data_IF_600984273179
#
_entry.id   IF_600984273179
#
_cell.length_a   1.000
_cell.length_b   1.000
_cell.length_c   1.000
_cell.angle_alpha   90.00
_cell.angle_beta   90.00
_cell.angle_gamma   90.00
#
_symmetry.space_group_name_H-M   'P 1'
#
loop_
_entity.id
_entity.type
_entity.pdbx_description
1 polymer ?
#
# COMPACT_ATOMS: atom_id res chain seq x y z
N UNK A 1 0.86 -20.59 -26.58
CA UNK A 1 0.88 -19.21 -25.83
C UNK A 1 1.25 -19.68 -24.25
N UNK A 2 2.10 -19.10 -23.73
CA UNK A 2 2.95 -19.18 -22.58
C UNK A 2 1.79 -18.28 -21.87
N UNK A 3 0.65 -18.90 -20.74
CA UNK A 3 0.60 -18.34 -19.53
C UNK A 3 1.49 -17.35 -18.29
N UNK A 4 1.81 -16.30 -18.70
CA UNK A 4 2.31 -15.52 -17.70
C UNK A 4 2.12 -16.19 -16.59
N UNK A 5 3.25 -16.70 -15.56
CA UNK A 5 3.13 -16.79 -13.71
C UNK A 5 2.18 -16.03 -13.35
N UNK A 6 0.55 -16.39 -12.88
CA UNK A 6 -0.28 -15.79 -12.77
C UNK A 6 0.70 -14.83 -11.40
N UNK A 7 0.47 -13.77 -11.77
CA UNK A 7 1.63 -12.85 -10.33
C UNK A 7 -0.23 -12.79 -9.10
N UNK A 8 0.60 -12.90 -8.37
CA UNK A 8 -0.50 -12.73 -7.45
C UNK A 8 -0.42 -11.53 -6.61
N UNK A 9 -1.52 -11.12 -6.41
CA UNK A 9 -1.62 -9.06 -5.77
C UNK A 9 -1.19 -9.29 -4.56
N UNK A 10 -0.15 -8.68 -4.84
CA UNK A 10 1.00 -8.52 -3.25
C UNK A 10 -0.24 -7.82 -2.15
N UNK A 11 -0.38 -8.69 -1.17
CA UNK A 11 -1.27 -8.21 0.42
C UNK A 11 -0.22 -7.14 1.30
N UNK A 12 -0.78 -6.20 1.48
CA UNK A 12 -0.19 -4.97 2.34
C UNK A 12 -0.92 -5.10 3.28
N UNK A 13 0.49 -5.17 4.72
CA UNK A 13 -0.43 -5.02 6.62
C UNK A 13 0.18 -3.67 7.37
N UNK A 14 1.03 -3.09 6.15
CA UNK A 14 1.80 -1.61 6.50
C UNK A 14 2.65 -1.99 7.05
N UNK A 15 3.36 -3.51 6.81
CA UNK A 15 5.06 -3.44 7.24
C UNK A 15 5.48 -3.06 5.56
N UNK A 16 6.84 -3.00 5.43
CA UNK A 16 7.42 -3.10 4.17
C UNK A 16 7.39 -2.15 3.06
N UNK A 17 6.56 -1.14 3.85
CA UNK A 17 5.49 -0.11 2.43
C UNK A 17 6.23 -0.10 1.22
N UNK A 18 7.81 0.19 0.95
CA UNK A 18 8.76 0.37 0.19
C UNK A 18 8.62 -0.80 -0.90
N UNK A 19 9.04 -1.80 -0.37
CA UNK A 19 8.68 -3.48 -1.07
C UNK A 19 7.36 -3.56 -1.22
N UNK A 20 6.15 -3.69 -0.98
CA UNK A 20 5.17 -3.74 -1.05
C UNK A 20 4.82 -2.59 -2.09
N UNK A 21 5.34 -1.54 -2.15
CA UNK A 21 4.82 -0.14 -3.51
C UNK A 21 5.63 -0.94 -4.46
N UNK A 22 6.96 -1.05 -4.46
CA UNK A 22 7.44 -1.80 -5.85
C UNK A 22 6.78 -2.94 -6.38
N UNK A 23 6.31 -4.20 -5.91
CA UNK A 23 5.76 -4.42 -6.03
C UNK A 23 4.26 -4.85 -6.82
N UNK A 24 3.08 -3.92 -6.14
CA UNK A 24 2.10 -3.48 -6.18
C UNK A 24 2.38 -2.38 -7.94
N UNK A 25 3.12 -1.45 -7.33
CA UNK A 25 3.20 -1.25 -9.46
C UNK A 25 3.72 -1.72 -10.20
N UNK A 26 4.56 -2.93 -10.24
CA UNK A 26 5.07 -4.02 -11.07
C UNK A 26 3.72 -4.68 -11.69
N UNK A 27 3.36 -5.17 -10.54
CA UNK A 27 1.50 -6.13 -11.00
C UNK A 27 0.62 -5.35 -12.00
N UNK A 28 0.40 -3.98 -11.64
CA UNK A 28 -0.01 -3.00 -12.09
C UNK A 28 0.27 -2.85 -14.01
N UNK A 29 1.41 -2.98 -13.77
CA UNK A 29 2.27 -2.79 -15.60
C UNK A 29 2.23 -3.69 -16.03
N UNK A 30 2.47 -4.91 -14.93
CA UNK A 30 2.26 -6.28 -16.19
C UNK A 30 1.13 -6.83 -16.46
N UNK A 31 0.02 -6.25 -15.41
CA UNK A 31 -1.84 -6.61 -15.87
C UNK A 31 -2.65 -5.52 -16.60
N UNK A 32 -1.54 -4.37 -17.18
CA UNK A 32 -2.68 -3.28 -17.83
C UNK A 32 -3.48 -2.80 -17.21
N UNK A 33 -3.23 -2.44 -15.72
CA UNK A 33 -4.53 -2.86 -14.81
C UNK A 33 -4.55 -0.87 -15.05
N UNK A 34 -5.90 -0.16 -15.34
CA UNK A 34 -6.02 1.28 -15.37
C UNK A 34 -6.31 1.63 -13.90
N UNK A 35 -6.01 2.91 -14.00
CA UNK A 35 -6.37 3.55 -12.32
C UNK A 35 -7.74 4.02 -11.65
N UNK A 36 -8.23 3.33 -12.16
CA UNK A 36 -9.58 3.76 -11.81
C UNK A 36 -10.02 2.28 -10.94
N UNK A 37 -9.32 1.59 -11.19
CA UNK A 37 -9.18 -0.19 -10.70
C UNK A 37 -8.13 -0.04 -9.84
N UNK A 38 -6.80 0.28 -10.22
CA UNK A 38 -6.01 0.23 -8.96
C UNK A 38 -6.00 0.37 -7.10
N UNK A 39 -7.34 1.57 -7.09
CA UNK A 39 -7.46 2.11 -5.71
C UNK A 39 -8.23 0.13 -5.53
N UNK A 40 -9.60 -0.45 -5.86
CA UNK A 40 -10.55 -1.37 -5.71
C UNK A 40 -9.61 -2.39 -5.41
N UNK A 41 -8.67 -2.85 -6.19
CA UNK A 41 -7.49 -4.05 -6.17
C UNK A 41 -6.75 -4.09 -5.12
N UNK A 42 -6.07 -2.91 -4.50
CA UNK A 42 -5.11 -2.39 -3.52
C UNK A 42 -6.03 -2.53 -2.11
N UNK A 43 -7.44 -2.17 -1.99
CA UNK A 43 -8.45 -2.32 -0.69
C UNK A 43 -8.43 -4.07 -0.27
N UNK A 44 -8.95 -4.34 -1.53
CA UNK A 44 -9.35 -5.87 -1.09
C UNK A 44 -8.49 -7.09 -0.50
N UNK A 45 -6.28 -6.36 -0.71
CA UNK A 45 -5.68 -7.49 -0.25
C UNK A 45 -5.17 -6.83 0.72
N UNK A 46 -5.33 -5.13 1.40
CA UNK A 46 -5.20 -5.07 3.11
C UNK A 46 -5.44 -5.56 3.58
N UNK A 47 -4.86 -5.83 4.95
CA UNK A 47 -4.64 -6.69 6.12
C UNK A 47 -4.41 -5.74 7.23
N UNK A 48 -4.72 -6.60 8.43
CA UNK A 48 -4.43 -6.15 9.41
C UNK A 48 -4.30 -4.10 10.11
N UNK A 49 -3.31 -4.06 10.51
CA UNK A 49 -2.79 -2.10 10.48
C UNK A 49 -3.52 -1.71 9.77
N UNK A 50 -2.93 -2.06 7.92
CA UNK A 50 -3.18 -1.21 6.85
C UNK A 50 -4.61 -1.32 6.95
N UNK A 51 -5.70 -2.46 6.49
CA UNK A 51 -6.59 -2.29 6.35
C UNK A 51 -7.75 -1.09 7.77
N UNK A 52 -7.39 -1.58 9.01
CA UNK A 52 -7.44 -0.65 10.10
C UNK A 52 -7.67 1.21 9.96
N UNK A 53 -6.31 1.06 9.36
CA UNK A 53 -6.01 2.64 8.78
C UNK A 53 -6.62 2.95 7.47
N UNK A 54 -6.81 2.41 6.70
CA UNK A 54 -8.21 2.39 5.53
C UNK A 54 -9.49 3.23 5.75
N UNK A 55 -9.97 1.96 7.06
CA UNK A 55 -11.16 2.49 7.73
C UNK A 55 -11.62 3.90 8.05
N UNK A 56 -10.32 4.43 8.88
CA UNK A 56 -10.49 5.57 9.63
C UNK A 56 -10.28 6.51 8.60
N UNK A 57 -8.89 6.44 7.47
CA UNK A 57 -9.15 7.27 6.33
C UNK A 57 -10.27 7.68 5.69
N UNK A 58 -11.11 6.37 5.44
CA UNK A 58 -12.34 6.64 4.43
C UNK A 58 -13.31 7.66 5.68
N UNK A 59 -13.55 7.51 6.34
CA UNK A 59 -14.13 8.12 7.27
C UNK A 59 -13.85 9.52 7.65
N UNK A 60 -12.88 9.78 7.57
CA UNK A 60 -11.98 11.11 7.02
C UNK A 60 -12.13 11.97 6.10
N UNK A 61 -11.87 11.05 4.65
CA UNK A 61 -12.82 11.26 3.27
C UNK A 61 -13.55 11.44 3.06
N UNK A 62 -14.66 12.06 3.63
CA UNK A 62 -16.43 11.91 3.50
C UNK A 62 -16.80 13.17 2.15
N UNK A 63 -16.81 12.82 1.29
CA UNK A 63 -17.06 14.22 0.25
C UNK A 63 -15.68 14.33 -0.50
N UNK A 64 -15.03 13.99 -0.04
CA UNK A 64 -13.78 14.02 -1.05
C UNK A 64 -13.36 12.95 -2.01
N UNK A 65 -13.36 13.63 -3.10
CA UNK A 65 -12.44 12.57 -4.13
C UNK A 65 -11.40 12.55 -3.77
N UNK A 66 -10.95 10.66 -3.80
CA UNK A 66 -9.78 10.12 -3.89
C UNK A 66 -9.31 9.21 -4.69
N UNK A 67 -8.07 9.60 -5.16
CA UNK A 67 -7.51 9.27 -6.57
C UNK A 67 -6.36 8.27 -6.30
N UNK A 68 -6.19 7.82 -6.87
CA UNK A 68 -4.29 6.67 -7.05
C UNK A 68 -3.54 7.74 -5.86
N UNK A 69 -3.46 8.55 -7.05
CA UNK A 69 -2.25 9.35 -6.08
C UNK A 69 -2.34 9.96 -4.77
N UNK A 70 -3.42 10.54 -4.60
CA UNK A 70 -3.71 10.97 -3.43
C UNK A 70 -3.59 9.84 -2.05
N UNK A 71 -4.44 8.34 -2.77
CA UNK A 71 -3.88 7.35 -1.86
C UNK A 71 -2.45 6.93 -1.51
N UNK A 72 -1.69 7.22 -2.72
CA UNK A 72 -0.83 6.27 -2.04
C UNK A 72 0.60 6.96 -1.51
N UNK A 73 0.25 8.54 -0.98
CA UNK A 73 0.66 9.59 -0.96
C UNK A 73 0.44 9.44 0.58
N UNK A 74 -0.78 9.26 1.32
CA UNK A 74 -1.37 9.15 2.44
C UNK A 74 -1.02 8.11 2.92
N UNK A 75 -0.83 6.90 2.43
CA UNK A 75 -0.43 5.49 2.51
C UNK A 75 1.41 5.40 3.24
N UNK A 76 1.97 6.24 2.11
CA UNK A 76 3.54 6.92 1.91
C UNK A 76 3.53 7.52 3.45
N UNK A 77 2.14 8.19 4.53
CA UNK A 77 2.85 9.11 5.18
C UNK A 77 2.74 7.81 6.34
N UNK A 78 2.56 7.12 6.12
CA UNK A 78 1.22 6.18 7.49
C UNK A 78 2.49 4.67 7.48
N UNK A 79 3.26 4.56 6.45
CA UNK A 79 3.28 3.01 6.32
C UNK A 79 5.11 3.55 5.67
N UNK A 80 5.35 4.37 5.01
CA UNK A 80 6.68 4.68 4.54
C UNK A 80 7.73 4.75 5.18
N UNK A 81 7.62 5.17 6.91
CA UNK A 81 8.48 5.24 7.80
C UNK A 81 8.96 3.85 7.98
N UNK A 82 8.42 3.05 7.56
CA UNK A 82 8.55 1.60 8.51
C UNK A 82 9.26 1.29 9.88
N UNK A 83 9.71 0.28 10.72
CA UNK A 83 9.68 0.29 12.26
C UNK A 83 11.50 0.97 12.19
N UNK A 84 11.97 1.64 10.65
CA UNK A 84 13.83 2.37 10.58
C UNK A 84 13.57 3.99 10.40
N UNK A 85 12.39 3.94 10.13
CA UNK A 85 12.07 5.31 10.35
C UNK A 85 11.82 6.21 11.66
N UNK A 86 11.59 5.63 12.53
CA UNK A 86 11.77 5.96 13.63
C UNK A 86 12.94 6.16 14.45
N UNK A 87 13.43 7.33 14.53
CA UNK A 87 14.41 7.54 15.02
C UNK A 87 14.61 7.04 16.81
N UNK A 88 13.78 6.40 17.12
CA UNK A 88 13.89 5.96 18.44
C UNK A 88 13.81 4.35 18.58
N UNK A 89 13.25 3.55 17.31
CA UNK A 89 13.59 2.25 17.20
C UNK A 89 15.06 2.18 16.37
N UNK A 90 15.39 3.05 15.62
CA UNK A 90 17.27 3.37 14.89
C UNK A 90 18.31 2.84 16.31
N UNK A 91 17.38 3.62 17.48
CA UNK A 91 18.45 4.15 18.67
C UNK A 91 18.13 2.43 19.26
N UNK A 92 16.91 1.94 19.59
CA UNK A 92 16.87 0.74 20.47
C UNK A 92 17.57 -0.36 20.18
N UNK A 93 18.11 -0.80 18.58
CA UNK A 93 18.20 -1.86 17.98
C UNK A 93 19.65 -1.08 18.68
N UNK A 94 20.65 -0.55 19.19
CA UNK A 94 21.94 -0.36 19.84
C UNK A 94 22.23 -1.17 20.81
N UNK A 95 21.39 -1.55 21.19
CA UNK A 95 21.58 -1.94 22.78
C UNK A 95 21.70 -3.65 23.17
#
# INVERSE_FOLDING_TARGET
MSRLPRVDLPKCNGSNFSDWMYRIEQFFKVDNTHDHVKFKLTIVNLKDKALQWYKAYMTSMVGIMVYWGKYVRNMAQRFGHGEEGDPLAILAKFK
#
